data_IF_813824656865
#
_entry.id   IF_813824656865
#
_cell.length_a   1.000
_cell.length_b   1.000
_cell.length_c   1.000
_cell.angle_alpha   90.00
_cell.angle_beta   90.00
_cell.angle_gamma   90.00
#
_symmetry.space_group_name_H-M   'P 1'
#
loop_
_entity.id
_entity.type
_entity.pdbx_description
1 polymer ?
#
# COMPACT_ATOMS: atom_id res chain seq x y z
N UNK A 1 -16.66 1.54 -2.29
CA UNK A 1 -15.99 2.54 -3.41
C UNK A 1 -15.64 1.82 -4.89
N UNK A 2 -16.19 2.04 -5.85
CA UNK A 2 -15.54 0.97 -7.22
C UNK A 2 -15.25 1.54 -8.20
N UNK A 3 -14.11 1.02 -9.18
CA UNK A 3 -13.59 1.57 -9.63
C UNK A 3 -13.64 0.26 -10.99
N UNK A 4 -13.86 0.58 -12.44
CA UNK A 4 -13.11 0.10 -13.59
C UNK A 4 -12.45 -0.17 -14.14
N UNK A 5 -11.72 -1.36 -14.50
CA UNK A 5 -10.66 -1.65 -14.82
C UNK A 5 -10.51 -2.71 -16.40
N UNK A 6 -9.74 -2.16 -17.33
CA UNK A 6 -9.45 -3.25 -18.18
C UNK A 6 -8.93 -4.50 -17.95
N UNK A 7 -9.66 -5.39 -18.69
CA UNK A 7 -8.46 -7.01 -18.37
C UNK A 7 -7.96 -7.41 -19.77
N UNK A 8 -6.65 -7.16 -19.16
CA UNK A 8 -5.65 -7.47 -19.61
C UNK A 8 -4.86 -9.40 -19.79
N UNK A 9 -4.26 -9.11 -21.48
CA UNK A 9 -3.55 -10.87 -21.23
C UNK A 9 -4.76 -12.32 -21.23
N UNK A 10 -5.74 -11.73 -21.55
CA UNK A 10 -6.84 -13.20 -21.78
C UNK A 10 -7.34 -13.13 -19.90
N UNK A 11 -7.03 -12.22 -18.79
CA UNK A 11 -7.59 -12.51 -17.49
C UNK A 11 -9.23 -12.28 -18.02
N UNK A 12 -9.80 -12.77 -17.15
CA UNK A 12 -11.38 -13.26 -16.70
C UNK A 12 -11.66 -12.08 -15.21
N UNK A 13 -12.87 -11.50 -15.25
CA UNK A 13 -13.43 -11.62 -13.81
C UNK A 13 -13.11 -12.32 -12.92
N UNK A 14 -13.68 -13.29 -13.05
CA UNK A 14 -13.17 -14.23 -11.80
C UNK A 14 -11.83 -14.29 -11.34
N UNK A 15 -10.83 -15.01 -12.58
CA UNK A 15 -9.84 -14.89 -11.56
C UNK A 15 -8.65 -13.56 -11.01
N UNK A 16 -9.30 -12.41 -11.65
CA UNK A 16 -9.30 -11.17 -10.89
C UNK A 16 -9.86 -11.03 -9.28
N UNK A 17 -11.16 -11.63 -9.37
CA UNK A 17 -12.10 -11.36 -7.85
C UNK A 17 -11.75 -12.24 -7.35
N UNK A 18 -10.63 -13.94 -7.57
CA UNK A 18 -10.36 -15.17 -6.68
C UNK A 18 -8.57 -14.63 -6.40
N UNK A 19 -7.94 -13.80 -7.07
CA UNK A 19 -6.27 -13.95 -6.73
C UNK A 19 -6.18 -12.74 -5.44
N UNK A 20 -5.13 -13.32 -4.77
CA UNK A 20 -4.45 -12.93 -3.94
C UNK A 20 -3.31 -11.26 -4.47
N UNK A 21 -2.94 -11.54 -5.34
CA UNK A 21 -2.40 -10.23 -5.72
C UNK A 21 -2.53 -10.14 -6.97
N UNK A 22 -2.53 -8.73 -7.74
CA UNK A 22 -2.69 -8.24 -8.76
C UNK A 22 -1.76 -7.38 -9.30
N UNK A 23 -1.44 -7.61 -10.23
CA UNK A 23 -0.82 -6.45 -11.43
C UNK A 23 -1.54 -5.74 -11.99
N UNK A 24 -1.73 -3.99 -11.82
CA UNK A 24 -1.90 -3.29 -12.50
C UNK A 24 -1.47 -1.94 -13.18
N UNK A 25 -1.75 -1.99 -14.04
CA UNK A 25 -1.25 -0.16 -14.72
C UNK A 25 -2.61 0.99 -15.04
N UNK A 26 -1.75 1.90 -14.68
CA UNK A 26 -2.51 3.04 -14.81
C UNK A 26 -2.27 4.16 -15.99
N UNK A 27 -2.95 4.76 -16.83
CA UNK A 27 -2.77 4.96 -18.04
C UNK A 27 -2.99 6.66 -18.03
N UNK A 28 -1.97 7.44 -17.82
CA UNK A 28 -2.28 9.48 -17.76
C UNK A 28 -1.56 9.74 -18.91
N UNK A 29 -2.28 10.04 -19.97
CA UNK A 29 -1.65 10.99 -20.81
C UNK A 29 -0.97 10.33 -21.39
N UNK A 30 -1.12 9.18 -22.29
CA UNK A 30 -0.01 8.15 -22.94
C UNK A 30 0.99 7.88 -22.25
N UNK A 31 1.42 7.87 -20.56
CA UNK A 31 2.08 7.73 -19.81
C UNK A 31 1.55 6.54 -18.99
N UNK A 32 2.41 5.73 -18.58
CA UNK A 32 2.12 4.56 -18.03
C UNK A 32 2.96 4.57 -16.53
N UNK A 33 2.22 3.87 -15.64
CA UNK A 33 2.32 3.73 -14.00
C UNK A 33 1.95 2.30 -13.64
N UNK A 34 3.17 1.43 -13.48
CA UNK A 34 2.96 0.05 -13.07
C UNK A 34 2.73 -0.56 -11.73
N UNK A 35 1.68 -1.16 -11.03
CA UNK A 35 2.00 -1.82 -9.68
C UNK A 35 1.67 -2.94 -9.12
N UNK A 36 1.91 -3.39 -8.32
CA UNK A 36 1.04 -4.60 -7.60
C UNK A 36 0.63 -4.39 -5.99
N UNK A 37 -0.33 -4.62 -5.79
CA UNK A 37 -1.31 -4.58 -4.72
C UNK A 37 -2.40 -5.84 -4.38
N UNK A 38 -2.66 -6.48 -3.34
CA UNK A 38 -3.71 -7.45 -3.33
C UNK A 38 -5.25 -6.31 -3.60
N UNK A 39 -5.67 -5.25 -3.29
CA UNK A 39 -6.58 -4.49 -3.47
C UNK A 39 -6.30 -3.38 -4.62
N UNK A 40 -6.52 -3.63 -5.93
CA UNK A 40 -6.81 -2.91 -7.02
C UNK A 40 -7.51 -0.90 -6.72
N UNK A 41 -8.61 -1.24 -6.23
CA UNK A 41 -9.59 -0.17 -5.61
C UNK A 41 -9.18 0.54 -4.61
N UNK A 42 -8.24 0.00 -3.31
CA UNK A 42 -7.96 0.60 -2.26
C UNK A 42 -6.67 1.45 -2.66
N UNK A 43 -5.97 0.94 -3.50
CA UNK A 43 -4.76 1.59 -3.58
C UNK A 43 -4.87 2.05 -5.25
N UNK A 44 -5.90 2.32 -5.51
CA UNK A 44 -6.05 3.67 -6.19
C UNK A 44 -6.27 4.96 -5.46
N UNK A 45 -7.35 4.43 -4.71
CA UNK A 45 -7.29 5.39 -3.41
C UNK A 45 -6.48 6.50 -2.68
N UNK A 46 -5.84 5.35 -2.23
CA UNK A 46 -4.35 5.40 -1.51
C UNK A 46 -3.25 6.78 -2.63
N UNK A 47 -3.69 6.34 -3.58
CA UNK A 47 -2.61 6.97 -4.94
C UNK A 47 -3.45 8.38 -5.00
N UNK A 48 -4.60 8.28 -5.36
CA UNK A 48 -5.42 9.51 -5.26
C UNK A 48 -5.19 10.82 -4.18
N UNK A 49 -5.48 9.82 -2.74
CA UNK A 49 -5.26 10.58 -1.91
C UNK A 49 -3.69 11.62 -1.94
N UNK A 50 -2.73 10.27 -1.76
CA UNK A 50 -1.28 10.89 -1.71
C UNK A 50 -1.24 12.06 -2.65
N UNK A 51 -1.48 12.33 -3.99
CA UNK A 51 -1.64 13.52 -4.92
C UNK A 51 -1.65 14.60 -4.10
N UNK A 52 -2.60 14.61 -3.65
CA UNK A 52 -2.92 16.04 -2.82
C UNK A 52 -3.18 16.17 -1.47
N UNK A 53 -1.99 15.40 -0.90
CA UNK A 53 -1.54 15.50 0.23
C UNK A 53 -0.19 16.38 0.48
N UNK A 54 0.05 17.45 0.20
CA UNK A 54 1.39 18.13 0.02
C UNK A 54 2.68 17.35 1.09
N UNK A 55 2.21 17.32 2.33
CA UNK A 55 2.84 16.40 3.57
C UNK A 55 3.19 14.63 3.33
N UNK A 56 2.47 14.00 2.28
CA UNK A 56 2.63 13.19 1.73
C UNK A 56 4.11 12.33 1.12
N UNK A 57 4.85 11.49 1.84
CA UNK A 57 6.43 11.18 1.62
C UNK A 57 6.49 11.04 0.21
N UNK A 58 5.05 10.70 -0.69
CA UNK A 58 5.13 10.21 -2.32
C UNK A 58 5.01 11.39 -3.09
N UNK A 59 4.22 12.54 -2.45
CA UNK A 59 3.80 13.61 -3.25
C UNK A 59 4.39 14.37 -4.40
N UNK A 60 5.82 14.10 -4.12
CA UNK A 60 6.51 14.45 -5.44
C UNK A 60 7.15 13.44 -6.44
N UNK A 61 6.09 12.41 -5.82
CA UNK A 61 7.03 11.25 -7.16
C UNK A 61 5.95 11.47 -8.58
N UNK A 62 6.37 11.15 -9.68
CA UNK A 62 6.22 11.51 -10.77
C UNK A 62 4.92 11.00 -11.35
N UNK A 63 4.88 9.43 -10.67
CA UNK A 63 3.06 9.55 -11.02
C UNK A 63 2.06 10.40 -10.37
N UNK A 64 2.41 11.01 -9.30
CA UNK A 64 1.60 11.86 -8.36
C UNK A 64 1.51 13.22 -8.79
N UNK A 65 2.91 13.39 -9.50
CA UNK A 65 2.70 14.76 -10.32
C UNK A 65 1.84 14.92 -11.69
N UNK A 66 1.98 13.61 -12.63
CA UNK A 66 0.99 13.08 -13.62
C UNK A 66 -0.13 13.49 -12.95
N UNK A 67 -1.05 12.58 -12.06
CA UNK A 67 -2.11 12.40 -12.16
C UNK A 67 -2.45 13.86 -11.17
N UNK A 68 -1.64 14.72 -10.52
CA UNK A 68 -2.38 15.97 -10.00
C UNK A 68 -2.66 17.05 -11.44
N UNK A 69 -1.88 16.80 -12.25
CA UNK A 69 -1.81 17.32 -13.57
C UNK A 69 -3.15 17.21 -14.66
N UNK A 70 -3.92 16.31 -14.39
CA UNK A 70 -4.78 15.90 -15.21
C UNK A 70 -6.17 16.41 -14.61
N UNK A 71 -7.27 16.69 -15.88
CA UNK A 71 -8.56 17.47 -15.88
C UNK A 71 -9.44 16.13 -15.37
N UNK A 72 -9.86 16.33 -14.28
CA UNK A 72 -10.56 15.08 -13.63
C UNK A 72 -9.49 13.53 -13.43
N UNK A 73 -9.30 13.15 -12.40
CA UNK A 73 -8.04 12.33 -12.84
C UNK A 73 -8.91 10.85 -12.74
N UNK A 74 -10.07 10.86 -12.56
CA UNK A 74 -11.06 9.55 -12.71
C UNK A 74 -11.53 9.52 -13.46
N UNK A 75 -11.35 10.43 -14.83
CA UNK A 75 -12.21 10.17 -16.38
C UNK A 75 -10.24 10.30 -16.98
N UNK A 76 -9.89 11.03 -16.70
CA UNK A 76 -8.60 10.87 -17.54
C UNK A 76 -7.57 10.10 -17.30
N UNK A 77 -7.98 8.80 -16.21
CA UNK A 77 -6.78 7.70 -15.79
C UNK A 77 -7.56 6.86 -16.60
N UNK A 78 -6.82 5.64 -17.23
CA UNK A 78 -7.21 4.50 -17.73
C UNK A 78 -6.56 3.40 -17.17
N UNK A 79 -7.28 2.70 -16.51
CA UNK A 79 -7.39 1.54 -15.18
C UNK A 79 -6.67 0.62 -15.89
N UNK A 80 -5.83 -0.28 -15.29
CA UNK A 80 -5.93 -1.80 -16.07
C UNK A 80 -5.22 -2.96 -14.91
N UNK A 81 -6.19 -4.09 -15.35
CA UNK A 81 -5.26 -5.63 -14.89
C UNK A 81 -4.56 -5.86 -15.49
N UNK A 82 -3.15 -6.33 -15.37
CA UNK A 82 -2.14 -6.91 -16.09
C UNK A 82 -1.53 -8.48 -16.41
N UNK A 83 -1.93 -8.72 -14.51
CA UNK A 83 -1.55 -10.31 -14.34
C UNK A 83 -1.71 -10.11 -12.96
N UNK A 84 -2.45 -11.70 -12.07
CA UNK A 84 -2.50 -11.92 -10.87
C UNK A 84 -1.64 -12.82 -10.52
N UNK A 85 -1.54 -13.06 -9.59
CA UNK A 85 -1.02 -14.08 -8.81
C UNK A 85 -1.16 -14.71 -7.31
N UNK A 86 -1.03 -15.88 -6.91
CA UNK A 86 -1.45 -16.18 -5.80
C UNK A 86 0.03 -16.31 -4.69
N UNK A 87 0.96 -15.61 -5.77
CA UNK A 87 2.42 -15.95 -5.10
C UNK A 87 3.31 -14.39 -4.96
N UNK A 88 3.52 -13.57 -3.66
CA UNK A 88 4.47 -12.49 -2.98
C UNK A 88 5.28 -12.42 -4.23
N UNK A 89 6.06 -13.66 -4.38
CA UNK A 89 7.92 -13.82 -4.79
C UNK A 89 7.56 -13.25 -6.80
N UNK A 90 6.59 -14.52 -7.36
CA UNK A 90 5.85 -14.42 -8.31
C UNK A 90 5.56 -12.70 -9.25
N UNK A 91 4.49 -12.15 -8.49
CA UNK A 91 3.77 -11.54 -8.84
C UNK A 91 4.76 -9.77 -8.82
N UNK A 92 6.14 -9.94 -7.96
CA UNK A 92 7.30 -8.91 -7.71
C UNK A 92 7.82 -9.38 -9.56
N UNK A 93 8.09 -10.51 -9.47
CA UNK A 93 8.75 -10.78 -11.12
C UNK A 93 7.97 -10.43 -12.15
N UNK A 94 6.17 -10.36 -12.18
CA UNK A 94 5.89 -9.57 -13.13
C UNK A 94 5.46 -8.46 -13.25
N UNK A 95 5.50 -7.88 -12.30
CA UNK A 95 5.69 -6.45 -11.77
C UNK A 95 6.80 -5.48 -12.79
N UNK A 96 8.77 -6.32 -12.53
CA UNK A 96 9.29 -5.95 -13.11
C UNK A 96 8.85 -5.89 -14.61
N UNK A 97 8.82 -7.22 -14.97
CA UNK A 97 8.71 -7.41 -16.68
C UNK A 97 7.66 -6.00 -16.92
N UNK A 98 6.85 -6.02 -16.33
CA UNK A 98 5.37 -4.75 -17.27
C UNK A 98 6.39 -3.57 -17.18
N UNK A 99 7.00 -3.25 -15.61
CA UNK A 99 7.37 -1.64 -16.06
C UNK A 99 9.03 -2.27 -17.22
N UNK A 100 9.17 -2.89 -17.49
CA UNK A 100 10.29 -2.93 -19.04
C UNK A 100 9.27 -3.24 -19.81
N UNK A 101 8.63 -3.71 -20.06
CA UNK A 101 7.32 -3.95 -21.68
C UNK A 101 7.10 -2.44 -21.81
N UNK A 102 6.24 -2.14 -20.36
CA UNK A 102 5.89 -0.26 -21.03
C UNK A 102 6.39 0.73 -21.05
N UNK A 103 7.66 0.82 -20.41
CA UNK A 103 8.53 1.39 -20.13
C UNK A 103 7.99 3.06 -19.63
N UNK A 104 7.72 2.31 -18.17
CA UNK A 104 6.96 3.26 -17.48
C UNK A 104 7.75 4.41 -16.71
N UNK A 105 7.72 5.42 -17.14
CA UNK A 105 8.50 6.74 -16.56
C UNK A 105 7.28 7.25 -15.60
N UNK A 106 6.09 6.75 -15.11
CA UNK A 106 5.52 7.02 -14.61
C UNK A 106 6.07 6.10 -12.67
N UNK A 107 7.07 5.71 -13.10
CA UNK A 107 8.03 4.47 -12.05
C UNK A 107 9.06 5.29 -11.51
N UNK A 108 9.16 5.79 -10.52
CA UNK A 108 10.32 6.21 -9.70
C UNK A 108 11.87 5.28 -9.67
N UNK A 109 11.86 4.53 -9.98
CA UNK A 109 12.91 3.58 -10.19
C UNK A 109 13.00 2.49 -11.32
N UNK A 110 13.76 2.77 -12.79
CA UNK A 110 13.99 1.93 -13.67
C UNK A 110 14.38 0.52 -13.22
N UNK A 111 13.12 -0.34 -13.36
CA UNK A 111 14.31 -1.69 -13.74
C UNK A 111 14.78 -2.00 -14.66
N UNK A 112 15.69 -2.18 -14.74
CA UNK A 112 17.05 -3.28 -15.85
C UNK A 112 17.21 -4.35 -15.44
N UNK A 113 17.06 -5.58 -16.23
CA UNK A 113 17.24 -7.02 -16.68
C UNK A 113 15.82 -7.80 -16.71
N UNK A 114 14.73 -7.54 -17.24
CA UNK A 114 14.06 -8.54 -17.55
C UNK A 114 13.62 -8.53 -19.47
N UNK A 115 14.50 -7.80 -19.93
CA UNK A 115 14.18 -7.44 -21.64
C UNK A 115 13.79 -8.61 -22.16
N UNK A 116 14.08 -9.92 -21.81
CA UNK A 116 13.70 -11.25 -22.72
C UNK A 116 12.68 -11.52 -22.38
N UNK A 117 11.50 -11.41 -21.51
CA UNK A 117 10.11 -11.87 -21.00
C UNK A 117 9.68 -10.84 -21.41
N UNK A 118 9.60 -9.72 -21.94
CA UNK A 118 8.52 -8.80 -22.14
C UNK A 118 7.58 -8.81 -23.08
N UNK A 119 7.66 -9.89 -23.96
CA UNK A 119 6.53 -10.72 -25.00
C UNK A 119 5.88 -11.51 -23.74
N UNK A 120 5.49 -11.87 -22.19
CA UNK A 120 4.38 -11.75 -21.91
C UNK A 120 2.92 -10.98 -21.31
N UNK A 121 3.67 -9.88 -21.83
CA UNK A 121 2.50 -8.46 -21.78
C UNK A 121 2.23 -7.84 -23.49
N UNK A 122 1.08 -7.84 -23.48
CA UNK A 122 0.53 -7.57 -25.09
C UNK A 122 0.41 -5.65 -24.55
N UNK A 123 0.34 -4.94 -26.03
CA UNK A 123 0.04 -3.68 -25.62
C UNK A 123 -1.07 -3.43 -25.29
N UNK A 124 -1.40 -2.30 -24.30
CA UNK A 124 -2.78 -1.58 -23.37
C UNK A 124 -4.00 -1.59 -24.32
N UNK A 125 -3.33 -0.66 -25.32
CA UNK A 125 -4.57 -0.29 -26.30
C UNK A 125 -5.47 -1.15 -27.13
N UNK A 126 -4.92 -3.00 -26.85
CA UNK A 126 -5.91 -3.97 -27.06
C UNK A 126 -7.33 -4.87 -26.71
N UNK A 127 -7.12 -3.91 -25.33
CA UNK A 127 -8.33 -4.64 -24.33
C UNK A 127 -9.22 -3.73 -24.50
N UNK A 128 -10.16 -4.37 -24.31
CA UNK A 128 -12.07 -3.60 -24.12
C UNK A 128 -12.11 -4.40 -23.24
N UNK A 129 -12.26 -5.99 -23.10
CA UNK A 129 -12.77 -6.94 -21.31
C UNK A 129 -12.67 -5.76 -20.56
N UNK A 130 -13.81 -5.62 -19.42
CA UNK A 130 -13.53 -4.94 -18.00
C UNK A 130 -14.13 -5.38 -17.05
N UNK A 131 -13.86 -5.48 -16.17
CA UNK A 131 -14.26 -5.74 -14.69
C UNK A 131 -14.67 -4.64 -14.08
N UNK A 132 -15.66 -4.65 -13.21
CA UNK A 132 -15.89 -3.74 -12.02
C UNK A 132 -15.48 -4.40 -10.72
N UNK A 133 -14.76 -3.74 -10.32
CA UNK A 133 -14.27 -4.25 -8.81
C UNK A 133 -14.18 -3.43 -7.63
N UNK A 134 -14.83 -3.65 -6.42
CA UNK A 134 -15.02 -2.50 -5.64
C UNK A 134 -13.96 -2.99 -3.91
N UNK A 135 -13.45 -1.80 -3.53
CA UNK A 135 -12.71 -1.95 -2.29
C UNK A 135 -13.33 -3.38 -1.65
N UNK A 136 -12.54 -3.83 -0.88
CA UNK A 136 -12.20 -4.93 -0.10
C UNK A 136 -12.31 -4.68 1.57
N UNK A 137 -13.57 -4.05 1.96
CA UNK A 137 -13.75 -3.70 3.50
C UNK A 137 -12.81 -4.61 4.42
N UNK A 138 -12.81 -5.57 4.52
CA UNK A 138 -12.58 -6.94 4.83
C UNK A 138 -10.80 -6.60 5.66
N UNK A 139 -10.44 -6.15 4.82
CA UNK A 139 -8.53 -5.92 4.61
C UNK A 139 -8.24 -4.82 5.99
N UNK A 140 -9.39 -3.69 5.61
CA UNK A 140 -9.18 -2.58 6.81
C UNK A 140 -9.24 -3.53 8.20
N UNK A 141 -9.93 -4.67 8.43
CA UNK A 141 -9.84 -5.49 9.32
C UNK A 141 -8.36 -6.05 9.54
N UNK A 142 -7.91 -6.65 8.85
CA UNK A 142 -6.43 -7.07 9.05
C UNK A 142 -5.26 -6.23 9.17
N UNK A 143 -5.23 -4.55 8.71
CA UNK A 143 -4.87 -4.04 9.34
C UNK A 143 -5.34 -3.07 10.41
N UNK A 144 -6.22 -3.60 11.16
CA UNK A 144 -6.81 -2.81 12.44
C UNK A 144 -7.54 -1.56 12.00
N UNK A 145 -7.81 -1.00 10.66
CA UNK A 145 -8.19 0.16 10.56
C UNK A 145 -9.42 -0.05 10.66
N UNK A 146 -10.53 -0.84 10.98
CA UNK A 146 -11.87 -1.18 10.91
C UNK A 146 -12.19 -0.97 12.39
N UNK A 147 -11.09 -1.13 13.53
CA UNK A 147 -10.79 -0.57 14.47
C UNK A 147 -11.22 0.55 14.93
N UNK A 148 -12.88 1.02 15.95
CA UNK A 148 -12.89 1.74 16.30
C UNK A 148 -11.73 2.40 17.83
N UNK A 149 -11.80 3.51 18.94
CA UNK A 149 -11.24 4.10 19.53
C UNK A 149 -11.34 2.60 21.09
N UNK A 150 -12.62 2.61 20.90
CA UNK A 150 -13.27 1.56 21.95
C UNK A 150 -12.41 0.21 22.00
N UNK A 151 -12.14 -0.38 20.79
CA UNK A 151 -11.78 -1.47 20.38
C UNK A 151 -10.22 -1.82 21.00
N UNK A 152 -9.42 -0.54 21.52
CA UNK A 152 -7.99 0.09 21.21
C UNK A 152 -7.66 -0.24 23.08
N UNK A 153 -6.69 -0.68 23.49
CA UNK A 153 -6.11 0.08 24.43
C UNK A 153 -4.81 0.90 24.97
N UNK A 154 -4.56 1.07 25.55
CA UNK A 154 -3.28 2.17 25.85
C UNK A 154 -2.01 0.95 26.02
N UNK A 155 -1.14 0.95 25.10
CA UNK A 155 -0.02 0.50 25.14
C UNK A 155 1.06 1.47 25.49
N UNK A 156 2.11 0.70 26.35
CA UNK A 156 3.45 1.69 26.25
C UNK A 156 4.83 0.97 25.73
N UNK A 157 5.32 1.98 24.89
CA UNK A 157 6.05 1.40 23.54
C UNK A 157 7.23 2.07 23.76
N UNK A 158 7.96 1.70 23.75
CA UNK A 158 9.49 1.88 22.83
C UNK A 158 9.84 2.26 21.53
N UNK A 159 10.20 3.23 21.20
CA UNK A 159 11.17 3.54 19.85
C UNK A 159 12.67 2.91 19.64
N UNK A 160 12.75 2.27 19.11
CA UNK A 160 13.58 1.29 18.60
C UNK A 160 14.32 1.34 16.94
N UNK A 161 15.37 1.20 17.11
CA UNK A 161 15.96 0.81 15.61
C UNK A 161 15.55 0.08 14.67
N UNK A 162 14.82 0.34 13.83
CA UNK A 162 14.43 -0.35 12.50
C UNK A 162 15.47 -1.18 11.94
N UNK A 163 15.43 -2.50 11.46
CA UNK A 163 15.93 -3.46 10.37
C UNK A 163 15.90 -2.64 8.98
N UNK A 164 14.89 -2.10 8.75
CA UNK A 164 14.12 -1.76 7.35
C UNK A 164 13.50 -0.16 7.38
N UNK A 165 13.69 0.38 8.56
CA UNK A 165 12.83 1.46 8.96
C UNK A 165 13.32 2.76 10.07
N UNK A 166 13.65 3.67 9.67
CA UNK A 166 14.86 4.27 10.75
C UNK A 166 14.39 4.21 12.38
N UNK A 167 13.07 3.90 12.79
CA UNK A 167 12.43 3.90 14.15
C UNK A 167 11.31 2.73 13.96
N UNK A 168 11.37 1.67 14.86
CA UNK A 168 10.19 0.78 15.29
C UNK A 168 9.57 1.02 16.21
N UNK A 169 8.28 0.49 16.78
CA UNK A 169 8.12 0.66 18.30
C UNK A 169 7.53 -0.93 18.67
N UNK A 170 8.02 -0.94 19.72
CA UNK A 170 7.82 -2.29 20.88
C UNK A 170 7.15 -1.94 22.11
N UNK A 171 5.97 -3.06 22.01
CA UNK A 171 5.29 -2.84 23.24
C UNK A 171 6.32 -3.31 24.67
N UNK A 172 6.32 -2.62 25.58
CA UNK A 172 6.93 -2.64 26.72
C UNK A 172 6.75 -3.18 27.70
N UNK A 173 5.39 -3.56 27.70
CA UNK A 173 5.03 -4.71 29.24
C UNK A 173 5.01 -3.75 30.12
N UNK A 174 4.81 -2.44 30.14
CA UNK A 174 4.39 -1.88 31.68
C UNK A 174 3.49 -1.55 31.52
N UNK A 175 2.52 -1.21 30.46
CA UNK A 175 1.32 -1.11 30.61
C UNK A 175 0.02 -1.88 31.11
N UNK A 176 0.29 -3.19 31.48
CA UNK A 176 -0.70 -4.24 31.70
C UNK A 176 -1.26 -4.99 30.81
N UNK A 177 -1.37 -3.92 30.21
CA UNK A 177 -2.39 -4.26 28.78
C UNK A 177 -1.80 -5.71 28.26
N UNK A 178 -0.40 -5.39 27.29
CA UNK A 178 -0.14 -6.39 26.19
C UNK A 178 1.34 -6.41 26.63
N UNK A 179 1.81 -7.53 26.40
CA UNK A 179 2.99 -8.53 26.95
C UNK A 179 4.14 -7.64 26.31
N UNK A 180 5.55 -7.65 26.61
CA UNK A 180 6.54 -6.97 26.27
C UNK A 180 7.40 -7.79 24.67
N UNK A 181 7.56 -7.13 23.78
CA UNK A 181 8.33 -7.36 22.80
C UNK A 181 7.53 -7.37 21.79
N UNK A 182 6.29 -7.11 21.38
CA UNK A 182 5.33 -7.60 20.30
C UNK A 182 5.48 -6.04 19.67
N UNK A 183 5.80 -5.86 18.38
CA UNK A 183 5.54 -5.52 17.77
C UNK A 183 4.71 -4.11 16.95
N UNK A 184 4.55 -3.04 17.52
CA UNK A 184 3.53 -2.24 16.87
C UNK A 184 3.91 -1.90 15.19
N UNK A 185 2.52 -1.84 14.51
CA UNK A 185 2.09 -1.10 13.57
C UNK A 185 1.44 -0.33 13.15
N UNK A 186 2.42 0.94 12.63
CA UNK A 186 1.44 1.91 12.74
C UNK A 186 2.12 3.17 11.73
N UNK A 187 1.37 4.56 11.37
CA UNK A 187 2.15 5.16 10.86
C UNK A 187 3.63 5.79 11.03
N UNK A 188 4.48 5.37 9.61
CA UNK A 188 5.80 5.99 9.75
C UNK A 188 5.69 7.70 10.78
N UNK A 189 4.98 8.24 9.88
CA UNK A 189 4.89 9.87 10.11
C UNK A 189 4.63 10.01 11.79
N UNK A 190 3.76 9.48 12.27
CA UNK A 190 3.88 9.26 13.71
C UNK A 190 5.08 8.95 14.92
N UNK A 191 5.77 8.42 14.42
CA UNK A 191 7.10 7.55 14.77
C UNK A 191 8.33 9.46 14.15
N UNK A 192 7.95 9.99 13.68
CA UNK A 192 9.37 10.98 13.10
C UNK A 192 9.04 11.94 14.31
N UNK A 193 9.90 12.13 15.22
CA UNK A 193 9.94 13.37 16.09
C UNK A 193 10.35 12.68 17.28
N UNK A 194 10.21 11.14 17.42
CA UNK A 194 10.58 10.88 19.05
C UNK A 194 11.97 9.94 18.72
N UNK A 195 12.85 10.46 19.45
CA UNK A 195 14.08 9.68 19.65
C UNK A 195 14.38 7.92 19.85
N UNK A 196 15.19 7.69 19.22
CA UNK A 196 15.18 6.13 19.89
C UNK A 196 15.29 6.08 21.25
N UNK A 197 15.07 4.76 21.69
CA UNK A 197 15.06 4.37 23.21
C UNK A 197 14.05 5.31 24.07
N UNK A 198 13.18 6.33 23.46
CA UNK A 198 12.18 7.11 24.11
C UNK A 198 10.97 6.08 24.06
N UNK A 199 9.83 6.49 25.14
CA UNK A 199 8.70 5.82 25.71
C UNK A 199 7.54 6.57 25.20
N UNK A 200 7.02 6.26 24.14
CA UNK A 200 4.96 6.56 24.03
C UNK A 200 4.18 5.83 24.81
N UNK A 201 3.11 6.66 24.43
CA UNK A 201 2.15 5.77 24.83
C UNK A 201 1.39 5.73 23.37
N UNK A 202 0.45 4.30 23.04
CA UNK A 202 -0.21 4.27 21.77
C UNK A 202 -1.52 3.99 21.82
N UNK A 203 -2.28 4.14 21.11
CA UNK A 203 -3.89 3.27 21.43
C UNK A 203 -3.30 1.98 20.43
N UNK A 204 -3.74 0.82 20.93
CA UNK A 204 -3.18 -0.37 19.74
C UNK A 204 -4.37 -1.17 20.00
N UNK A 205 -4.36 -2.23 19.08
CA UNK A 205 -5.25 -3.66 19.44
C UNK A 205 -4.36 -4.63 18.77
N UNK A 206 -5.04 -5.57 19.00
CA UNK A 206 -4.45 -7.18 18.66
C UNK A 206 -4.67 -6.89 16.38
N UNK A 207 -3.46 -7.61 16.06
CA UNK A 207 -3.42 -7.52 14.52
C UNK A 207 -4.13 -8.84 14.73
N UNK A 208 -5.40 -9.51 13.56
CA UNK A 208 -6.13 -10.60 13.00
C UNK A 208 -4.96 -12.01 13.32
N UNK A 209 -3.96 -11.67 13.14
CA UNK A 209 -2.75 -13.12 13.13
C UNK A 209 -2.40 -12.88 15.11
N UNK A 210 -2.49 -12.08 15.98
CA UNK A 210 -2.09 -12.06 17.23
C UNK A 210 -0.73 -12.19 17.34
N UNK A 211 0.16 -12.03 16.44
CA UNK A 211 1.48 -12.34 16.16
C UNK A 211 2.51 -10.60 16.47
N UNK A 212 1.65 -9.90 16.28
CA UNK A 212 1.48 -8.19 16.63
C UNK A 212 0.27 -7.25 16.90
N UNK A 213 0.84 -5.95 17.25
CA UNK A 213 -0.32 -5.06 17.87
C UNK A 213 0.17 -4.01 16.78
N UNK A 214 -1.24 -3.24 16.45
CA UNK A 214 -1.34 -2.46 15.30
C UNK A 214 -2.37 -0.86 15.81
N UNK A 215 -1.48 -0.02 16.19
CA UNK A 215 -2.18 1.09 16.50
C UNK A 215 -3.14 2.22 15.30
N UNK A 216 -3.03 3.40 15.34
CA UNK A 216 -4.03 4.36 14.48
C UNK A 216 -2.77 4.46 13.26
N UNK A 217 -3.74 4.67 12.27
CA UNK A 217 -3.09 5.18 10.97
C UNK A 217 -2.60 6.77 10.95
N UNK A 218 -3.23 7.32 12.20
CA UNK A 218 -3.31 8.85 12.60
C UNK A 218 -2.89 9.49 13.77
N UNK A 219 -2.00 8.30 14.25
CA UNK A 219 -1.88 8.23 15.34
C UNK A 219 -1.33 9.16 16.14
N UNK A 220 -1.00 10.04 17.57
CA UNK A 220 -0.36 11.48 18.36
C UNK A 220 0.10 10.62 19.54
N UNK A 221 1.67 10.14 19.27
CA UNK A 221 2.42 9.92 20.51
C UNK A 221 2.50 10.83 21.49
N UNK A 222 2.03 10.10 22.85
CA UNK A 222 2.59 10.71 23.76
C UNK A 222 3.69 9.99 24.20
N UNK A 223 4.68 11.18 24.76
CA UNK A 223 6.05 10.70 25.04
C UNK A 223 5.71 10.47 27.22
N UNK A 224 6.45 9.32 27.60
CA UNK A 224 5.91 9.25 28.75
C UNK A 224 7.53 8.85 29.38
N UNK A 225 7.88 9.35 30.71
CA UNK A 225 8.72 9.36 30.78
C UNK A 225 8.74 7.56 32.17
N UNK A 226 9.68 6.73 31.64
CA UNK A 226 8.99 5.76 32.63
C UNK A 226 10.85 5.79 33.02
N UNK A 227 10.65 5.59 34.52
CA UNK A 227 11.73 5.28 35.61
C UNK A 227 12.02 3.86 35.29
#
# INVERSE_FOLDING_TARGET
MQTTFRLCNGLTANQVKAALFVIYAHKINGQVYIGKTKDPVYRWNTHYDASRNTTHSEYSTPFKVALRNVQNEWLATEHYILAVSNCANEIRKFENIAICKYKSELNATGHWGYSDATEMFKPLSQWQDTVMLFRDESRDVEWGLAKDDADRDVCIARIEHGRTSPTSLVSTGKDGNFPAGYKINCSRAARKGHPVGSHVKVLVSWHASGNQLVGKKHDVFVSVNIN
#
